data_IF_926809403384
#
_entry.id   IF_926809403384
#
_cell.length_a   1.000
_cell.length_b   1.000
_cell.length_c   1.000
_cell.angle_alpha   90.00
_cell.angle_beta   90.00
_cell.angle_gamma   90.00
#
_symmetry.space_group_name_H-M   'P 1'
#
loop_
_entity.id
_entity.type
_entity.pdbx_description
1 polymer ?
#
# COMPACT_ATOMS: atom_id res chain seq x y z
N UNK A 1 -5.12 1.19 8.87
CA UNK A 1 -3.81 1.48 8.20
C UNK A 1 -3.72 2.87 7.95
N UNK A 2 -2.80 3.78 8.34
CA UNK A 2 -2.44 5.04 7.57
C UNK A 2 -2.12 5.32 5.86
N UNK A 3 -2.74 6.51 5.36
CA UNK A 3 -2.21 6.67 3.92
C UNK A 3 -0.66 6.17 3.67
N UNK A 4 0.47 6.93 4.64
CA UNK A 4 1.99 6.26 4.26
C UNK A 4 2.35 4.94 3.92
N UNK A 5 1.83 4.12 5.22
CA UNK A 5 1.75 2.91 4.90
C UNK A 5 1.21 2.64 3.47
N UNK A 6 0.22 2.46 3.60
CA UNK A 6 -0.39 1.65 2.07
C UNK A 6 0.29 2.61 1.06
N UNK A 7 0.65 3.50 0.91
CA UNK A 7 1.60 4.31 -0.24
C UNK A 7 2.96 3.16 -0.24
N UNK A 8 3.29 3.26 0.95
CA UNK A 8 4.50 2.24 0.84
C UNK A 8 4.19 0.31 0.60
N UNK A 9 3.42 0.39 1.00
CA UNK A 9 3.06 -0.88 -0.14
C UNK A 9 2.95 -1.20 -1.30
N UNK A 10 2.51 -0.15 -1.81
CA UNK A 10 1.91 -0.02 -3.31
C UNK A 10 3.33 -0.05 -3.92
N UNK A 11 4.09 0.89 -3.04
CA UNK A 11 5.96 1.07 -3.77
C UNK A 11 6.99 -0.51 -3.64
N UNK A 12 6.61 -1.10 -2.60
CA UNK A 12 7.01 -2.65 -2.60
C UNK A 12 6.33 -3.52 -3.58
N UNK A 13 5.24 -3.12 -4.05
CA UNK A 13 4.43 -4.30 -4.83
C UNK A 13 4.51 -4.03 -6.49
N UNK A 14 5.29 -3.11 -6.66
CA UNK A 14 5.76 -2.33 -7.92
C UNK A 14 4.43 -1.25 -8.38
N UNK A 15 3.66 -1.17 -7.92
CA UNK A 15 2.41 0.30 -7.98
C UNK A 15 2.73 1.76 -8.25
N UNK A 16 2.37 2.39 -8.61
CA UNK A 16 2.87 3.64 -8.84
C UNK A 16 1.86 4.03 -7.68
N UNK A 17 2.66 4.92 -6.45
CA UNK A 17 1.69 5.27 -4.92
C UNK A 17 0.82 6.80 -5.43
N UNK A 18 0.74 7.33 -6.49
CA UNK A 18 -0.43 8.39 -7.26
C UNK A 18 -1.18 7.06 -7.28
N UNK A 19 -1.54 6.33 -7.52
CA UNK A 19 -3.04 5.49 -7.72
C UNK A 19 -3.44 5.42 -6.31
N UNK A 20 -2.99 5.95 -4.85
CA UNK A 20 -3.64 6.02 -3.91
C UNK A 20 -3.47 7.79 -3.98
N UNK A 21 -4.88 8.10 -3.14
CA UNK A 21 -4.78 9.78 -2.97
C UNK A 21 -5.59 9.77 -1.97
N UNK A 22 -5.75 10.52 -0.75
CA UNK A 22 -6.37 10.83 0.50
C UNK A 22 -6.47 12.36 0.50
N UNK A 23 -7.63 13.01 0.08
CA UNK A 23 -7.94 14.27 0.53
C UNK A 23 -9.35 14.57 1.30
N UNK A 24 -9.20 15.85 2.23
CA UNK A 24 -10.72 15.76 2.93
C UNK A 24 -11.35 17.13 2.41
N UNK A 25 -12.52 16.94 1.92
CA UNK A 25 -13.76 17.73 1.71
C UNK A 25 -14.88 17.16 2.46
N UNK A 26 -15.36 18.76 2.85
CA UNK A 26 -16.84 18.78 4.01
C UNK A 26 -17.83 18.50 2.81
N UNK A 27 -19.42 18.56 3.34
CA UNK A 27 -20.44 18.05 2.21
C UNK A 27 -20.70 19.72 1.80
N UNK A 28 -20.34 20.97 2.91
CA UNK A 28 -20.48 21.94 2.23
C UNK A 28 -19.70 22.65 1.25
N UNK A 29 -18.53 21.43 0.78
CA UNK A 29 -17.54 21.72 -0.31
C UNK A 29 -17.70 21.12 -1.85
N UNK A 30 -18.74 21.34 -2.22
CA UNK A 30 -19.43 20.46 -3.14
C UNK A 30 -18.29 20.81 -4.33
N UNK A 31 -17.79 22.99 -4.59
CA UNK A 31 -16.61 22.61 -5.71
C UNK A 31 -15.43 21.96 -5.20
N UNK A 32 -14.82 22.17 -4.39
CA UNK A 32 -13.61 21.13 -3.83
C UNK A 32 -13.89 19.88 -4.17
N UNK A 33 -14.88 18.89 -3.82
CA UNK A 33 -15.15 17.92 -4.07
C UNK A 33 -14.77 17.06 -5.29
N UNK A 34 -15.44 18.30 -6.75
CA UNK A 34 -16.00 18.10 -7.65
C UNK A 34 -14.44 18.04 -8.64
N UNK A 35 -13.32 19.03 -7.88
CA UNK A 35 -12.14 19.27 -8.21
C UNK A 35 -11.46 18.19 -7.72
N UNK A 36 -11.20 17.72 -6.59
CA UNK A 36 -10.13 16.49 -6.41
C UNK A 36 -10.77 15.74 -6.94
N UNK A 37 -11.86 15.04 -7.39
CA UNK A 37 -12.43 13.82 -8.28
C UNK A 37 -11.77 14.13 -9.45
N UNK A 38 -12.03 14.95 -10.31
CA UNK A 38 -11.49 15.63 -11.56
C UNK A 38 -9.86 15.02 -11.43
N UNK A 39 -9.05 15.52 -11.03
CA UNK A 39 -7.86 15.57 -10.91
C UNK A 39 -7.34 14.18 -10.42
N UNK A 40 -7.80 13.36 -9.54
CA UNK A 40 -7.58 12.41 -9.50
C UNK A 40 -7.89 11.38 -10.25
N UNK A 41 -8.80 11.60 -11.08
CA UNK A 41 -9.32 10.53 -12.66
C UNK A 41 -8.53 11.43 -13.46
N UNK A 42 -8.37 12.12 -13.68
CA UNK A 42 -7.30 12.85 -14.83
C UNK A 42 -5.44 11.82 -14.42
N UNK A 43 -5.23 12.13 -13.16
CA UNK A 43 -4.10 11.00 -12.72
C UNK A 43 -4.01 10.14 -13.33
N UNK A 44 -5.44 8.91 -12.85
CA UNK A 44 -5.55 7.71 -13.10
C UNK A 44 -5.39 7.61 -14.74
N UNK A 45 -6.09 8.64 -15.69
CA UNK A 45 -6.29 8.28 -17.46
C UNK A 45 -4.35 8.35 -17.73
N UNK A 46 -4.03 9.10 -17.00
CA UNK A 46 -2.48 10.12 -17.55
C UNK A 46 -1.37 8.18 -17.20
N UNK A 47 -1.99 7.65 -15.89
CA UNK A 47 -1.38 6.29 -15.30
C UNK A 47 -1.45 5.38 -16.23
N UNK A 48 -2.93 5.34 -16.91
CA UNK A 48 -3.57 4.29 -17.96
C UNK A 48 -4.01 3.32 -16.92
N UNK A 49 -4.43 1.76 -17.40
CA UNK A 49 -4.85 0.57 -16.47
C UNK A 49 -3.82 0.27 -15.86
N UNK A 50 -4.11 -0.71 -14.44
CA UNK A 50 -3.08 -1.32 -13.44
C UNK A 50 -2.45 -2.34 -14.62
N UNK A 51 -0.88 -2.35 -14.29
CA UNK A 51 -0.11 -3.23 -14.85
C UNK A 51 0.61 -2.77 -15.94
N UNK A 52 -0.15 -2.26 -17.00
CA UNK A 52 0.57 -1.42 -18.33
C UNK A 52 1.49 -0.35 -18.02
N UNK A 53 1.39 -0.05 -17.18
CA UNK A 53 2.47 1.41 -16.88
C UNK A 53 3.40 0.95 -15.75
N UNK A 54 2.89 -0.03 -15.19
CA UNK A 54 3.93 -0.99 -14.11
C UNK A 54 5.01 -1.71 -14.91
N UNK A 55 4.90 -1.90 -16.32
CA UNK A 55 4.77 -3.56 -17.12
C UNK A 55 5.05 -4.56 -16.55
N UNK A 56 4.19 -5.01 -15.82
CA UNK A 56 4.18 -6.37 -15.30
C UNK A 56 2.44 -7.01 -15.81
N UNK A 57 3.21 -8.43 -15.77
CA UNK A 57 1.80 -9.29 -16.43
C UNK A 57 0.67 -8.90 -15.33
N UNK A 58 -0.86 -9.50 -15.84
CA UNK A 58 -1.45 -9.58 -14.59
C UNK A 58 -1.56 -10.45 -13.82
N UNK A 59 -1.26 -11.77 -13.77
CA UNK A 59 -0.79 -12.85 -13.05
C UNK A 59 0.31 -12.44 -12.05
N UNK A 60 1.40 -11.37 -12.40
CA UNK A 60 2.49 -11.42 -11.73
C UNK A 60 1.85 -9.89 -10.38
N UNK A 61 0.80 -9.28 -11.16
CA UNK A 61 -0.01 -7.84 -10.16
C UNK A 61 -0.65 -8.59 -9.02
N UNK A 62 -1.12 -9.36 -9.90
CA UNK A 62 -1.86 -10.23 -8.89
C UNK A 62 -1.79 -10.65 -7.79
N UNK A 63 -0.46 -11.38 -7.80
CA UNK A 63 0.25 -12.16 -7.14
C UNK A 63 0.94 -11.17 -5.72
N UNK A 64 1.66 -9.79 -6.63
CA UNK A 64 2.10 -9.07 -5.55
C UNK A 64 0.90 -8.48 -4.71
N UNK A 65 0.02 -8.20 -5.25
CA UNK A 65 -1.18 -7.52 -4.51
C UNK A 65 -1.82 -7.83 -3.35
N UNK A 66 -1.99 -9.76 -3.87
CA UNK A 66 -2.32 -10.49 -3.16
C UNK A 66 -1.95 -10.87 -1.96
N UNK A 67 0.01 -11.01 -1.82
CA UNK A 67 0.64 -10.71 -1.20
C UNK A 67 0.94 -9.62 -0.18
N UNK A 68 1.05 -8.23 -0.85
CA UNK A 68 0.88 -7.23 -0.33
C UNK A 68 -0.75 -7.18 0.65
N UNK A 69 -1.75 -7.32 0.31
CA UNK A 69 -2.52 -8.01 1.13
C UNK A 69 -2.53 -8.75 2.48
N UNK A 70 -1.90 -9.89 2.61
CA UNK A 70 -2.05 -10.73 3.52
C UNK A 70 -0.76 -10.42 4.17
N UNK A 71 0.22 -9.22 3.89
CA UNK A 71 1.53 -9.26 4.51
C UNK A 71 0.66 -7.97 5.52
N UNK A 72 0.04 -6.91 5.65
CA UNK A 72 -0.53 -6.31 6.02
C UNK A 72 -1.73 -6.69 6.68
N UNK A 73 -2.48 -7.56 6.66
CA UNK A 73 -3.11 -8.78 7.42
C UNK A 73 -2.64 -8.92 8.94
N UNK A 74 -1.37 -9.60 8.65
CA UNK A 74 -0.85 -10.31 9.32
C UNK A 74 -0.34 -9.35 10.75
N UNK A 75 -0.67 -10.15 11.65
CA UNK A 75 -0.98 -10.04 13.22
C UNK A 75 0.50 -8.94 13.54
N UNK A 76 1.79 -9.78 12.91
CA UNK A 76 2.89 -9.04 13.19
C UNK A 76 3.42 -7.69 12.59
N UNK A 77 2.78 -7.70 11.53
CA UNK A 77 2.82 -5.86 10.87
C UNK A 77 2.09 -5.09 11.73
N UNK A 78 0.60 -5.57 12.06
CA UNK A 78 -0.31 -4.91 12.90
C UNK A 78 0.52 -4.26 14.00
N UNK A 79 0.99 -5.23 14.96
CA UNK A 79 1.39 -5.31 16.36
C UNK A 79 2.38 -3.98 16.21
N UNK A 80 3.48 -3.52 14.86
CA UNK A 80 4.69 -3.42 15.00
C UNK A 80 3.68 -1.68 14.22
N UNK A 81 2.62 -1.67 13.81
CA UNK A 81 2.15 -0.77 13.35
C UNK A 81 1.70 0.15 14.69
N UNK A 82 0.72 -0.73 15.58
CA UNK A 82 0.73 -0.02 16.68
C UNK A 82 1.10 0.54 17.81
N UNK A 83 2.32 -0.28 18.32
CA UNK A 83 3.70 0.47 18.70
C UNK A 83 3.89 1.63 18.02
N UNK A 84 4.39 1.86 16.82
CA UNK A 84 4.25 3.07 16.30
C UNK A 84 3.96 4.28 16.59
N UNK A 85 2.49 3.51 16.13
CA UNK A 85 1.56 4.76 16.25
C UNK A 85 0.84 5.31 17.76
N UNK A 86 1.62 4.65 18.67
CA UNK A 86 1.27 4.55 20.25
C UNK A 86 2.73 5.68 20.76
N UNK A 87 4.06 5.98 19.71
CA UNK A 87 4.67 6.93 20.20
C UNK A 87 5.11 7.76 19.19
N UNK A 88 4.42 7.94 18.23
CA UNK A 88 4.08 8.76 17.27
C UNK A 88 3.13 10.06 18.29
N UNK A 89 2.29 9.10 18.73
CA UNK A 89 0.95 9.99 20.20
C UNK A 89 1.51 10.54 20.95
N UNK A 90 2.95 9.77 21.62
CA UNK A 90 3.95 10.29 22.65
C UNK A 90 4.76 11.63 22.58
N UNK A 91 5.22 11.26 21.25
CA UNK A 91 6.24 12.41 20.56
C UNK A 91 5.18 13.94 19.68
N UNK A 92 3.63 13.53 19.77
CA UNK A 92 3.13 14.51 19.27
C UNK A 92 3.22 15.34 18.28
N UNK A 93 3.90 14.68 16.84
CA UNK A 93 4.86 15.24 15.68
C UNK A 93 4.42 14.49 14.57
N UNK A 94 3.32 14.81 13.94
CA UNK A 94 3.01 14.20 13.00
C UNK A 94 3.55 14.86 11.14
N UNK A 95 4.59 15.64 11.48
CA UNK A 95 4.87 15.59 10.23
C UNK A 95 5.27 14.71 9.15
N UNK A 96 4.74 14.78 8.04
CA UNK A 96 5.08 13.41 6.97
C UNK A 96 6.82 13.31 7.18
N UNK A 97 7.34 13.61 6.91
CA UNK A 97 8.87 13.42 7.16
C UNK A 97 9.18 12.70 8.58
N UNK A 98 8.84 12.98 9.26
CA UNK A 98 8.95 12.16 10.77
C UNK A 98 8.43 10.85 10.58
N UNK A 99 6.64 10.87 9.97
CA UNK A 99 6.29 9.83 10.26
C UNK A 99 7.21 8.81 8.89
N UNK A 100 7.63 9.18 8.15
CA UNK A 100 8.43 8.76 7.24
C UNK A 100 9.67 7.81 7.52
N UNK A 101 10.76 8.45 8.23
CA UNK A 101 11.54 7.87 8.92
C UNK A 101 10.91 7.08 10.36
N UNK A 102 10.43 7.11 10.92
CA UNK A 102 10.34 6.28 12.00
C UNK A 102 9.77 4.90 10.88
N UNK A 103 8.67 4.88 10.19
CA UNK A 103 8.55 3.89 9.31
C UNK A 103 9.28 3.32 8.80
N UNK A 104 10.73 4.25 8.44
CA UNK A 104 11.70 3.66 7.74
C UNK A 104 12.35 2.48 8.68
N UNK A 105 12.82 3.02 10.05
CA UNK A 105 13.29 2.61 10.90
C UNK A 105 13.09 1.10 11.62
N UNK A 106 11.36 1.17 11.69
CA UNK A 106 10.72 0.31 12.34
C UNK A 106 10.01 -0.66 11.53
N UNK A 107 9.12 -0.38 10.37
CA UNK A 107 8.49 -1.05 9.81
C UNK A 107 8.52 -1.70 8.51
N UNK A 108 9.56 -0.54 7.87
CA UNK A 108 9.80 -0.87 6.15
C UNK A 108 10.18 -2.00 5.99
N UNK A 109 11.35 -2.88 7.07
CA UNK A 109 11.93 -3.62 6.25
C UNK A 109 10.95 -5.08 6.78
N UNK A 110 10.39 -4.84 8.36
CA UNK A 110 9.25 -5.84 8.49
C UNK A 110 8.36 -5.99 7.69
N UNK A 111 7.89 -4.83 6.67
CA UNK A 111 6.59 -5.13 5.91
C UNK A 111 7.52 -5.60 4.43
N UNK A 112 8.60 -5.41 3.65
CA UNK A 112 9.35 -6.08 2.90
C UNK A 112 9.75 -7.67 2.91
N UNK A 113 9.69 -8.12 4.17
CA UNK A 113 10.09 -9.37 4.23
C UNK A 113 9.03 -10.22 4.73
N UNK A 114 7.72 -9.67 5.02
CA UNK A 114 6.33 -10.18 5.39
C UNK A 114 5.87 -10.35 3.64
N UNK A 115 5.95 -9.36 2.80
CA UNK A 115 5.36 -9.58 1.48
C UNK A 115 6.35 -10.28 0.77
N UNK A 116 7.42 -10.54 0.87
CA UNK A 116 8.37 -11.50 0.41
C UNK A 116 8.17 -12.70 0.43
N UNK A 117 7.70 -12.91 1.73
CA UNK A 117 7.37 -14.18 2.38
C UNK A 117 6.00 -14.82 1.64
N UNK A 118 4.61 -13.88 1.64
CA UNK A 118 3.83 -14.26 1.46
C UNK A 118 3.63 -14.03 -0.02
N UNK A 119 4.41 -13.77 -0.99
CA UNK A 119 4.65 -14.13 -2.52
C UNK A 119 5.09 -15.75 -2.73
N UNK A 120 5.89 -15.94 -1.85
CA UNK A 120 6.46 -17.45 -2.05
C UNK A 120 5.49 -18.45 -1.36
N UNK A 121 4.83 -18.20 -0.57
CA UNK A 121 3.43 -18.83 -0.20
C UNK A 121 2.39 -19.13 -0.81
N UNK A 122 2.05 -17.75 -1.14
CA UNK A 122 0.93 -17.62 -2.41
C UNK A 122 1.17 -18.40 -4.24
N UNK A 123 2.65 -18.31 -4.24
CA UNK A 123 3.22 -18.86 -5.41
C UNK A 123 3.18 -20.58 -5.36
N UNK A 124 3.71 -20.43 -4.20
CA UNK A 124 3.83 -22.27 -3.25
C UNK A 124 2.47 -23.11 -3.94
N UNK A 125 1.07 -22.46 -3.03
CA UNK A 125 -0.67 -22.33 -3.16
C UNK A 125 -0.71 -22.80 -4.34
N UNK A 126 -0.63 -21.85 -5.25
CA UNK A 126 -0.53 -21.91 -6.72
C UNK A 126 -0.16 -22.98 -7.93
N UNK A 127 0.78 -23.54 -7.54
CA UNK A 127 1.45 -24.64 -7.98
C UNK A 127 0.70 -25.94 -7.13
N UNK A 128 0.31 -26.05 -6.63
CA UNK A 128 -0.12 -27.26 -5.92
C UNK A 128 -1.46 -27.29 -6.49
N UNK A 129 -2.29 -26.62 -6.89
CA UNK A 129 -3.78 -26.31 -7.34
C UNK A 129 -3.43 -26.91 -9.05
N UNK A 130 -2.00 -26.76 -9.63
CA UNK A 130 -2.19 -26.79 -11.02
C UNK A 130 -1.49 -28.37 -11.33
N UNK A 131 -0.77 -29.12 -9.69
CA UNK A 131 -0.34 -30.84 -9.59
C UNK A 131 -1.37 -31.46 -9.32
N UNK A 132 -2.67 -31.11 -9.58
CA UNK A 132 -3.67 -32.92 -8.97
C UNK A 132 -4.79 -32.70 -9.73
N UNK A 133 -4.60 -32.28 -11.38
CA UNK A 133 -5.54 -32.83 -12.27
C UNK A 133 -4.88 -33.67 -13.62
#
# INVERSE_FOLDING_TARGET
>A
MTSHVTRKVLEIAGVDPKRLELNWASAAEAPLFVRLITSFTDTIKQLGPLGDTEAMAEDELRLKLSAARSAVESVKLRTRWGKLALNLRKENDYAPEVIEAKMADKINEAMMREMAKQERTIAESGVQSAKGI
#
